data_IF_940435548022
#
_entry.id   IF_940435548022
#
_cell.length_a   1.000
_cell.length_b   1.000
_cell.length_c   1.000
_cell.angle_alpha   90.00
_cell.angle_beta   90.00
_cell.angle_gamma   90.00
#
_symmetry.space_group_name_H-M   'P 1'
#
loop_
_entity.id
_entity.type
_entity.pdbx_description
1 polymer ?
#
# COMPACT_ATOMS: atom_id res chain seq x y z
N UNK A 1 -35.81 26.78 -23.14
CA UNK A 1 -34.16 26.91 -22.71
C UNK A 1 -34.20 25.25 -21.83
N UNK A 2 -33.54 24.14 -22.35
CA UNK A 2 -32.79 22.68 -21.47
C UNK A 2 -31.67 23.30 -20.66
N UNK A 3 -31.80 22.88 -19.54
CA UNK A 3 -30.57 22.99 -18.70
C UNK A 3 -29.45 22.05 -19.13
N UNK A 4 -28.28 21.78 -19.89
CA UNK A 4 -27.51 20.86 -20.33
C UNK A 4 -26.94 20.60 -18.79
N UNK A 5 -27.33 19.85 -17.78
CA UNK A 5 -26.87 19.31 -16.55
C UNK A 5 -25.72 18.59 -17.04
N UNK A 6 -24.64 19.37 -16.99
CA UNK A 6 -23.23 17.92 -17.62
C UNK A 6 -22.89 17.64 -15.98
N UNK A 7 -23.74 15.90 -16.16
CA UNK A 7 -23.08 15.43 -15.19
C UNK A 7 -21.70 14.92 -15.40
N UNK A 8 -21.17 15.17 -14.67
CA UNK A 8 -19.42 14.41 -14.43
C UNK A 8 -19.79 13.51 -13.45
N UNK A 9 -20.01 12.51 -14.09
CA UNK A 9 -20.33 11.51 -12.94
C UNK A 9 -18.56 11.14 -12.98
N UNK A 10 -17.82 11.32 -11.37
CA UNK A 10 -16.65 11.25 -11.29
C UNK A 10 -16.73 10.04 -11.12
N UNK A 11 -16.08 9.16 -12.28
CA UNK A 11 -15.27 7.73 -12.50
C UNK A 11 -14.68 7.47 -11.51
N UNK A 12 -14.38 6.12 -10.88
CA UNK A 12 -13.66 6.10 -9.54
C UNK A 12 -11.83 5.88 -10.44
N UNK A 13 -11.01 6.43 -9.99
CA UNK A 13 -9.73 6.59 -10.57
C UNK A 13 -9.34 5.01 -10.94
N UNK A 14 -8.83 4.75 -11.93
CA UNK A 14 -7.77 3.17 -11.89
C UNK A 14 -6.90 3.47 -11.40
N UNK A 15 -6.42 3.33 -10.23
CA UNK A 15 -5.12 2.95 -9.26
C UNK A 15 -4.58 1.03 -9.38
N UNK A 16 -3.24 1.49 -10.00
CA UNK A 16 -2.68 0.33 -10.18
C UNK A 16 -1.80 0.52 -9.21
N UNK A 17 -1.13 -0.52 -8.27
CA UNK A 17 -0.22 -0.47 -6.76
C UNK A 17 0.73 -2.00 -7.66
N UNK A 18 1.97 -1.88 -7.97
CA UNK A 18 2.83 -2.64 -8.34
C UNK A 18 3.86 -2.75 -6.79
N UNK A 19 3.63 -3.21 -6.36
CA UNK A 19 4.67 -3.82 -4.87
C UNK A 19 5.97 -4.19 -5.74
N UNK A 20 7.16 -3.57 -5.88
CA UNK A 20 8.92 -4.43 -6.05
C UNK A 20 9.66 -4.92 -4.92
N UNK A 21 9.04 -4.44 -3.62
CA UNK A 21 9.72 -5.05 -2.44
C UNK A 21 8.92 -4.40 -1.03
N UNK A 22 8.93 -5.53 -0.25
CA UNK A 22 8.09 -4.78 1.10
C UNK A 22 8.55 -5.74 1.85
N UNK A 23 9.54 -5.12 3.18
CA UNK A 23 9.92 -5.45 4.73
C UNK A 23 9.40 -4.93 5.68
N UNK A 24 8.98 -5.78 6.53
CA UNK A 24 8.57 -5.37 8.52
C UNK A 24 9.13 -6.72 9.20
N UNK A 25 9.84 -5.45 9.86
CA UNK A 25 10.26 -6.04 11.66
C UNK A 25 10.95 -4.85 12.21
N UNK A 26 11.90 -5.54 13.35
CA UNK A 26 13.00 -4.62 13.90
C UNK A 26 14.54 -4.83 13.68
N UNK A 27 15.32 -4.31 13.10
CA UNK A 27 16.79 -4.73 13.37
C UNK A 27 16.89 -5.57 12.46
N UNK A 28 17.13 -6.80 13.15
CA UNK A 28 18.04 -7.98 13.18
C UNK A 28 16.82 -8.57 12.31
N UNK A 29 15.38 -8.78 12.99
CA UNK A 29 14.59 -9.56 13.02
C UNK A 29 13.22 -8.75 11.86
N UNK A 30 14.10 -8.69 10.68
CA UNK A 30 13.42 -8.52 9.48
C UNK A 30 12.83 -9.19 8.64
N UNK A 31 11.82 -9.25 8.17
CA UNK A 31 11.25 -10.56 6.97
C UNK A 31 10.82 -9.64 6.09
N UNK A 32 10.83 -10.42 4.77
CA UNK A 32 10.69 -10.03 3.36
C UNK A 32 9.29 -10.47 3.23
N UNK A 33 8.31 -9.13 2.91
CA UNK A 33 6.66 -9.44 3.14
C UNK A 33 6.54 -8.96 1.46
N UNK A 34 7.05 -9.04 0.42
CA UNK A 34 6.59 -8.23 -0.46
C UNK A 34 5.70 -9.03 -1.20
N UNK A 35 5.96 -10.71 -1.11
CA UNK A 35 4.63 -11.24 -1.78
C UNK A 35 3.37 -11.10 -0.76
N UNK A 36 3.09 -11.31 0.53
CA UNK A 36 2.46 -11.39 0.67
C UNK A 36 1.24 -10.13 0.79
N UNK A 37 1.89 -8.99 0.46
CA UNK A 37 1.78 -7.75 0.46
C UNK A 37 1.06 -7.59 -1.61
N UNK A 38 1.62 -8.11 -2.25
CA UNK A 38 1.13 -8.08 -3.44
C UNK A 38 -0.27 -8.77 -3.47
N UNK A 39 -0.20 -9.99 -2.58
CA UNK A 39 -1.52 -10.34 -2.46
C UNK A 39 -2.52 -10.15 -1.33
N UNK A 40 -1.99 -9.12 -0.51
CA UNK A 40 -3.37 -8.60 0.46
C UNK A 40 -3.69 -7.15 0.24
N UNK A 41 -2.71 -6.27 -0.92
CA UNK A 41 -3.22 -5.45 -1.53
C UNK A 41 -4.70 -5.22 -2.50
N UNK A 42 -5.38 -4.69 -1.37
CA UNK A 42 -7.09 -4.63 -2.45
C UNK A 42 -7.65 -3.65 -1.97
N UNK A 43 -7.57 -2.35 -3.19
CA UNK A 43 -7.86 -1.37 -3.28
C UNK A 43 -6.42 -0.48 -3.35
N UNK A 44 -7.04 0.78 -2.08
CA UNK A 44 -5.53 1.35 -2.41
C UNK A 44 -4.88 1.59 -1.15
N UNK A 45 -5.41 0.71 -0.28
CA UNK A 45 -4.50 1.35 1.28
C UNK A 45 -4.32 -0.29 1.92
N UNK A 46 -3.10 -0.08 2.42
CA UNK A 46 -2.64 -1.14 3.36
C UNK A 46 -1.95 -1.02 4.84
N UNK A 47 -3.38 -1.67 5.74
CA UNK A 47 -2.73 -1.73 7.14
C UNK A 47 -1.63 -2.75 6.99
N UNK A 48 -0.23 -1.97 7.94
CA UNK A 48 0.36 -2.61 8.74
C UNK A 48 0.44 -3.95 9.32
N UNK A 49 0.74 -4.95 9.77
CA UNK A 49 0.72 -5.37 10.91
C UNK A 49 1.30 -7.04 10.02
N UNK A 50 2.06 -8.01 10.98
CA UNK A 50 2.19 -9.44 10.84
C UNK A 50 1.27 -10.52 10.48
N UNK A 51 -0.03 -9.89 11.33
CA UNK A 51 -1.53 -10.51 11.36
C UNK A 51 -1.86 -10.47 10.01
N UNK A 52 -1.80 -9.32 9.52
CA UNK A 52 -2.53 -8.83 7.93
C UNK A 52 -1.25 -9.27 6.58
N UNK A 53 -0.10 -9.57 6.83
CA UNK A 53 0.99 -10.24 5.99
C UNK A 53 0.77 -12.10 5.93
N UNK A 54 -0.22 -12.14 7.27
CA UNK A 54 0.05 -13.87 7.32
C UNK A 54 0.65 -14.39 7.65
N UNK A 55 2.43 -13.58 8.60
CA UNK A 55 2.94 -13.76 8.93
C UNK A 55 3.48 -14.42 10.49
N UNK A 56 4.12 -15.04 11.30
CA UNK A 56 4.48 -14.96 13.00
C UNK A 56 5.11 -13.08 13.34
N UNK A 57 4.95 -12.62 14.15
CA UNK A 57 5.56 -11.91 14.60
C UNK A 57 6.87 -12.05 15.24
N UNK A 58 7.60 -11.08 14.00
CA UNK A 58 8.72 -11.12 14.10
C UNK A 58 9.64 -10.81 15.14
N UNK A 59 9.61 -10.29 15.77
CA UNK A 59 9.64 -9.27 16.86
C UNK A 59 8.95 -8.96 18.14
N UNK A 60 8.53 -10.20 19.13
CA UNK A 60 7.11 -9.94 19.70
C UNK A 60 7.60 -8.68 20.72
N UNK A 61 7.04 -8.04 21.62
CA UNK A 61 7.38 -7.03 22.75
C UNK A 61 8.11 -5.75 22.01
N UNK A 62 8.47 -5.78 20.76
CA UNK A 62 9.13 -5.09 20.14
C UNK A 62 8.47 -4.07 18.90
N UNK A 63 8.31 -2.66 19.14
CA UNK A 63 7.78 -2.16 17.86
C UNK A 63 9.04 -2.12 16.77
N UNK A 64 7.72 -2.68 15.23
CA UNK A 64 8.17 -2.63 14.23
C UNK A 64 7.79 -1.47 13.68
N UNK A 65 8.69 -1.91 11.97
CA UNK A 65 8.11 -0.59 11.32
C UNK A 65 8.35 -1.72 9.97
N UNK A 66 7.97 -1.37 8.59
CA UNK A 66 7.21 -1.79 7.29
C UNK A 66 8.03 -0.52 6.32
N UNK A 67 9.00 -0.87 5.18
CA UNK A 67 9.53 -0.52 4.73
C UNK A 67 9.06 -0.63 3.22
N UNK A 68 8.57 0.26 2.22
CA UNK A 68 8.06 -0.39 1.04
C UNK A 68 8.34 0.30 -0.37
N UNK A 69 8.39 0.39 -0.98
CA UNK A 69 8.81 0.25 -2.67
C UNK A 69 8.00 -0.02 -3.59
N UNK A 70 7.64 0.82 -4.67
CA UNK A 70 6.42 0.54 -5.58
C UNK A 70 6.52 1.68 -6.51
N UNK A 71 5.75 0.76 -7.67
CA UNK A 71 5.01 1.76 -8.75
C UNK A 71 3.75 1.95 -8.49
N UNK A 72 3.34 3.69 -8.93
CA UNK A 72 2.20 3.72 -8.72
C UNK A 72 1.74 3.95 -10.42
N UNK A 73 0.50 3.89 -10.69
CA UNK A 73 0.20 4.35 -11.77
C UNK A 73 -1.61 4.75 -11.75
N UNK A 74 -1.65 6.05 -11.92
CA UNK A 74 -2.86 6.21 -11.83
C UNK A 74 -3.62 6.44 -13.03
N UNK A 75 -5.25 6.12 -13.45
CA UNK A 75 -5.49 6.18 -14.73
C UNK A 75 -4.47 6.00 -16.38
N UNK A 76 -4.30 6.58 -17.06
CA UNK A 76 -3.67 6.12 -17.99
C UNK A 76 -2.10 6.99 -18.08
N UNK A 77 -1.90 7.67 -16.68
CA UNK A 77 -0.56 8.20 -16.84
C UNK A 77 0.41 7.40 -16.15
N UNK A 78 1.66 8.28 -17.01
CA UNK A 78 2.88 7.45 -16.59
C UNK A 78 3.28 6.97 -15.00
N UNK A 79 4.13 5.93 -14.95
CA UNK A 79 4.20 5.38 -13.33
C UNK A 79 4.78 5.95 -12.84
N UNK A 80 4.74 6.24 -11.32
CA UNK A 80 5.73 6.74 -10.50
C UNK A 80 6.24 6.10 -9.22
N UNK A 81 7.15 6.60 -8.61
CA UNK A 81 8.22 5.74 -7.98
C UNK A 81 7.35 6.27 -6.49
N UNK A 82 7.21 5.33 -5.37
CA UNK A 82 6.43 5.34 -4.29
C UNK A 82 7.42 4.97 -3.48
N UNK A 83 7.50 5.38 -1.95
CA UNK A 83 9.21 5.00 -1.12
C UNK A 83 7.91 5.46 0.22
N UNK A 84 7.53 4.47 0.90
CA UNK A 84 7.13 4.80 2.27
C UNK A 84 7.80 4.18 3.57
N UNK A 85 7.82 4.62 4.84
CA UNK A 85 7.94 3.79 6.16
C UNK A 85 6.84 4.20 7.09
N UNK A 86 6.19 2.96 7.11
CA UNK A 86 5.14 3.10 8.54
C UNK A 86 5.70 2.52 9.54
N UNK A 87 4.68 2.84 10.51
CA UNK A 87 5.11 2.51 11.79
C UNK A 87 3.93 1.04 11.87
N UNK A 88 4.11 0.05 12.84
CA UNK A 88 3.14 -1.33 13.05
C UNK A 88 1.77 -0.73 13.18
N UNK A 89 0.74 -1.18 12.68
CA UNK A 89 -0.64 -0.84 12.72
C UNK A 89 -1.10 0.58 12.16
N UNK A 90 0.00 0.94 11.44
CA UNK A 90 -0.40 1.84 10.51
C UNK A 90 -1.17 1.90 9.14
N UNK A 91 -1.80 2.49 8.84
CA UNK A 91 -2.81 2.21 7.47
C UNK A 91 -2.42 3.22 6.48
N UNK A 92 -1.51 2.58 5.36
CA UNK A 92 -0.98 3.35 4.15
C UNK A 92 -2.14 3.56 3.29
N UNK A 93 -2.08 4.80 3.05
CA UNK A 93 -2.90 5.03 1.55
C UNK A 93 -2.03 5.43 0.80
N UNK A 94 -2.09 4.80 -0.68
CA UNK A 94 -0.91 4.85 -1.61
C UNK A 94 -1.63 5.98 -3.32
N UNK A 95 -3.02 6.87 -2.74
CA UNK A 95 -3.58 7.93 -3.19
C UNK A 95 -3.15 8.75 -2.09
N UNK A 96 -2.59 10.09 -2.81
CA UNK A 96 -2.27 11.03 -2.25
C UNK A 96 -3.30 12.27 -2.38
#
# INVERSE_FOLDING_TARGET
MALNQFYIKTMAKKVIIDIEFAVYGTGANTVDVTEQVQNTISGDDLTVSARKFGIENPAPGETKHFAVKANITIDDNEPYPFFYIAKDYETIDFIP
#
